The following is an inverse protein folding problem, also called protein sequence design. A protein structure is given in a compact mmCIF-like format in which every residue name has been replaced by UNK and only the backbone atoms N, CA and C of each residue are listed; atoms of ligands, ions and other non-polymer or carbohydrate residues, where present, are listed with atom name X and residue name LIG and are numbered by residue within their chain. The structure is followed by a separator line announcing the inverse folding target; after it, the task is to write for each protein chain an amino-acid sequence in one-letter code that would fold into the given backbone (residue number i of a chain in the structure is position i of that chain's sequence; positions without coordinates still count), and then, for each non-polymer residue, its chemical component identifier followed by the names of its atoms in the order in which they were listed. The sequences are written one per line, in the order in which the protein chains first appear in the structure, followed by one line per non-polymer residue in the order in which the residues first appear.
data_IF_740269220574
#
_entry.id   IF_740269220574
#
_cell.length_a   1.000
_cell.length_b   1.000
_cell.length_c   1.000
_cell.angle_alpha   90.00
_cell.angle_beta   90.00
_cell.angle_gamma   90.00
#
_symmetry.space_group_name_H-M   'P 1'
#
loop_
_entity.id
_entity.type
_entity.pdbx_description
1 polymer ?
#
# COMPACT_ATOMS: atom_id res chain seq x y z
N UNK A 1 -11.91 -4.41 47.94
CA UNK A 1 -11.01 -5.17 47.10
C UNK A 1 -11.02 -4.70 45.79
N UNK A 2 -10.45 -4.04 44.94
CA UNK A 2 -9.69 -3.36 43.90
C UNK A 2 -9.51 -4.36 43.11
N UNK A 3 -10.02 -4.68 42.13
CA UNK A 3 -10.10 -6.11 41.14
C UNK A 3 -8.96 -5.37 39.95
N UNK A 4 -7.96 -5.07 39.94
CA UNK A 4 -6.84 -4.73 39.11
C UNK A 4 -6.81 -5.50 37.34
N UNK A 5 -7.87 -4.99 36.32
CA UNK A 5 -8.50 -5.69 35.33
C UNK A 5 -6.94 -5.41 34.82
N UNK A 6 -5.98 -6.35 35.03
CA UNK A 6 -4.84 -6.22 34.23
C UNK A 6 -4.34 -7.88 33.04
N UNK A 7 -5.01 -7.80 32.28
CA UNK A 7 -4.48 -8.89 31.23
C UNK A 7 -4.62 -7.51 29.63
N UNK A 8 -3.91 -6.79 29.35
CA UNK A 8 -3.92 -6.05 28.11
C UNK A 8 -4.20 -7.95 26.89
N UNK A 9 -5.45 -7.67 26.32
CA UNK A 9 -5.52 -8.31 24.94
C UNK A 9 -3.82 -8.03 24.36
N UNK A 10 -2.95 -8.62 24.11
CA UNK A 10 -1.91 -8.20 23.17
C UNK A 10 -2.38 -8.80 22.09
N UNK A 11 -3.53 -8.27 21.38
CA UNK A 11 -3.66 -8.68 20.00
C UNK A 11 -2.35 -8.64 18.89
N UNK A 12 -1.81 -9.37 18.47
CA UNK A 12 -0.82 -9.75 17.63
C UNK A 12 -0.85 -8.70 16.27
N UNK A 13 0.29 -8.32 16.35
CA UNK A 13 0.55 -7.33 15.24
C UNK A 13 0.66 -8.03 14.01
N UNK A 14 -0.20 -7.43 12.94
CA UNK A 14 0.05 -8.24 11.54
C UNK A 14 0.55 -7.46 10.54
N UNK A 15 0.19 -6.06 10.49
CA UNK A 15 0.59 -5.21 9.65
C UNK A 15 1.17 -3.62 10.29
N UNK A 16 2.63 -3.37 9.43
CA UNK A 16 2.92 -1.42 10.05
C UNK A 16 3.03 -0.75 9.02
N UNK A 17 2.67 0.06 8.38
CA UNK A 17 3.03 0.96 7.52
C UNK A 17 3.20 2.47 8.21
N UNK A 18 4.29 3.07 7.36
CA UNK A 18 4.05 4.63 7.05
C UNK A 18 3.64 4.67 5.95
N UNK A 19 3.26 6.41 6.13
CA UNK A 19 2.40 7.21 4.94
C UNK A 19 3.39 7.19 3.67
N UNK A 20 3.30 7.67 2.93
CA UNK A 20 4.00 8.20 1.58
C UNK A 20 4.91 9.52 2.03
N UNK A 21 4.41 9.84 3.50
CA UNK A 21 5.40 11.08 3.70
C UNK A 21 6.03 11.46 4.91
N UNK A 22 6.24 9.84 5.53
CA UNK A 22 6.67 9.43 6.61
C UNK A 22 5.86 10.12 7.99
N UNK A 23 5.11 10.79 7.98
CA UNK A 23 4.64 11.64 8.89
C UNK A 23 3.94 11.05 10.03
N UNK A 24 2.95 10.08 9.37
CA UNK A 24 2.56 9.01 10.15
C UNK A 24 2.28 7.55 9.83
N UNK A 25 2.20 6.28 10.52
CA UNK A 25 2.08 5.41 10.66
C UNK A 25 1.04 4.75 10.85
N UNK A 26 0.23 3.63 10.33
CA UNK A 26 -0.49 2.61 10.78
C UNK A 26 -0.06 1.36 11.47
N UNK A 27 -1.04 0.75 12.53
CA UNK A 27 0.08 -0.22 13.10
C UNK A 27 -1.42 -1.67 13.51
N UNK A 28 -1.54 -2.26 12.67
CA UNK A 28 -2.65 -3.40 12.76
C UNK A 28 -2.71 -4.35 12.86
N UNK A 29 -3.61 -4.86 13.70
CA UNK A 29 -3.59 -6.11 14.53
C UNK A 29 -4.77 -6.75 13.98
N UNK A 30 -4.97 -8.44 14.37
CA UNK A 30 -6.31 -8.77 13.55
C UNK A 30 -7.16 -8.27 14.15
N UNK A 31 -7.90 -7.62 14.77
CA UNK A 31 -8.98 -6.96 15.39
C UNK A 31 -9.28 -5.22 15.44
N UNK A 32 -8.51 -4.62 14.86
CA UNK A 32 -8.26 -3.14 14.64
C UNK A 32 -7.23 -2.55 14.44
N UNK A 33 -7.14 -1.46 13.97
CA UNK A 33 -6.17 -0.80 13.54
C UNK A 33 -5.64 0.88 14.70
N UNK A 34 -4.51 1.31 14.58
CA UNK A 34 -3.95 2.46 15.38
C UNK A 34 -3.49 3.34 14.52
N UNK A 35 -3.65 4.94 14.52
CA UNK A 35 -2.60 5.63 13.54
C UNK A 35 -2.06 6.45 14.54
N UNK A 36 -0.36 6.58 14.16
CA UNK A 36 0.36 7.33 15.13
C UNK A 36 0.92 8.57 13.75
N UNK A 37 1.02 9.86 14.38
CA UNK A 37 1.76 11.16 13.88
C UNK A 37 3.42 10.60 14.33
N UNK A 38 3.84 11.46 13.84
CA UNK A 38 5.16 10.70 13.75
C UNK A 38 6.28 11.99 14.80
N UNK A 39 5.18 13.72 14.36
CA UNK A 39 6.30 14.83 14.41
C UNK A 39 5.35 15.90 14.44
N UNK A 40 5.32 17.09 15.27
CA UNK A 40 6.94 16.91 16.11
C UNK A 40 7.23 15.79 17.34
N UNK A 41 6.33 15.20 17.40
CA UNK A 41 6.19 13.67 18.94
C UNK A 41 5.38 13.03 18.10
N UNK A 42 5.72 11.43 18.69
CA UNK A 42 5.08 10.55 18.55
C UNK A 42 3.43 10.70 19.35
N UNK A 43 2.21 10.85 18.24
CA UNK A 43 1.39 10.82 18.83
C UNK A 43 -0.24 10.01 18.48
N UNK A 44 -0.75 9.33 19.55
CA UNK A 44 -2.04 8.54 18.85
C UNK A 44 -2.66 9.80 18.27
N UNK A 45 -3.25 9.20 17.05
CA UNK A 45 -4.50 9.71 16.29
C UNK A 45 -5.40 9.28 16.59
N UNK A 46 -5.54 8.02 16.01
CA UNK A 46 -7.05 7.47 16.60
C UNK A 46 -7.07 5.64 16.67
N UNK A 47 -7.75 5.09 16.89
CA UNK A 47 -7.93 3.63 17.30
C UNK A 47 -9.19 3.49 16.68
N UNK A 48 -9.43 2.25 15.81
CA UNK A 48 -10.76 1.66 15.14
C UNK A 48 -10.68 -0.03 15.07
N UNK A 49 -11.54 -0.13 16.29
CA UNK A 49 -11.67 -1.44 16.51
C UNK A 49 -12.93 -1.69 16.44
N UNK A 50 -13.50 -3.52 16.42
CA UNK A 50 -15.20 -3.24 16.02
C UNK A 50 -15.75 -3.47 14.53
N UNK A 51 -14.83 -3.35 13.40
CA UNK A 51 -14.69 -3.16 12.03
C UNK A 51 -15.83 -4.07 12.16
N UNK A 52 -16.79 -5.09 12.67
CA UNK A 52 -17.94 -5.60 12.61
C UNK A 52 -19.00 -5.74 13.92
N UNK A 53 -20.26 -5.90 13.49
CA UNK A 53 -21.21 -5.56 14.72
C UNK A 53 -21.83 -7.29 15.45
N UNK A 54 -21.44 -8.07 14.86
CA UNK A 54 -21.67 -9.57 15.10
C UNK A 54 -21.47 -10.63 14.22
N UNK A 55 -21.38 -11.65 13.95
CA UNK A 55 -21.08 -12.98 13.66
C UNK A 55 -19.78 -13.51 12.48
N UNK A 56 -19.46 -12.62 11.79
CA UNK A 56 -18.24 -12.80 10.72
C UNK A 56 -16.74 -13.28 11.25
N UNK A 57 -16.12 -14.28 11.20
CA UNK A 57 -14.74 -13.97 11.79
C UNK A 57 -13.94 -12.89 10.33
N UNK A 58 -14.05 -11.86 10.63
CA UNK A 58 -12.92 -11.08 10.27
C UNK A 58 -11.90 -10.55 10.22
N UNK A 59 -10.67 -10.60 10.10
CA UNK A 59 -9.73 -10.43 10.32
C UNK A 59 -8.86 -9.53 9.06
N UNK A 60 -8.14 -8.31 10.13
CA UNK A 60 -7.59 -6.91 8.97
C UNK A 60 -5.97 -8.22 9.07
N UNK A 61 -5.90 -7.59 7.74
CA UNK A 61 -4.78 -8.55 6.68
C UNK A 61 -3.85 -7.07 6.78
N UNK A 62 -4.17 -5.95 6.49
CA UNK A 62 -3.19 -5.22 5.56
C UNK A 62 -4.00 -4.02 6.33
N UNK A 63 -3.29 -2.24 6.23
CA UNK A 63 -3.38 -1.24 6.29
C UNK A 63 -2.68 -0.36 5.70
N UNK A 64 -3.54 0.51 4.97
CA UNK A 64 -2.42 1.74 5.05
C UNK A 64 -3.15 3.08 5.43
N UNK A 65 -2.50 4.22 5.86
CA UNK A 65 -2.76 5.53 6.11
C UNK A 65 -2.63 6.91 4.96
N UNK A 66 -3.02 7.59 4.41
CA UNK A 66 -3.40 8.66 3.52
C UNK A 66 -2.52 9.63 4.10
N UNK A 67 -1.50 10.09 3.26
CA UNK A 67 -0.42 11.20 3.48
C UNK A 67 -0.88 12.52 4.75
N UNK A 68 -2.06 12.85 4.76
CA UNK A 68 -2.41 13.34 5.91
C UNK A 68 -2.92 13.03 7.20
N UNK A 69 -2.89 11.84 7.32
CA UNK A 69 -2.83 10.72 8.90
C UNK A 69 -4.80 10.45 9.21
N UNK A 70 -5.47 11.12 8.39
CA UNK A 70 -7.13 11.66 8.72
C UNK A 70 -7.67 10.46 8.07
N UNK A 71 -7.39 9.36 6.78
CA UNK A 71 -7.90 8.26 6.09
C UNK A 71 -7.24 7.46 5.96
N UNK A 72 -7.41 5.78 6.71
CA UNK A 72 -7.04 4.73 6.69
C UNK A 72 -7.57 3.81 5.71
N UNK A 73 -6.96 2.92 4.78
CA UNK A 73 -8.02 1.97 4.54
C UNK A 73 -7.17 0.42 4.84
N UNK A 74 -8.18 -0.68 4.81
CA UNK A 74 -7.64 -1.51 5.86
C UNK A 74 -8.36 -2.69 4.90
N UNK A 75 -7.79 -3.81 4.70
CA UNK A 75 -8.08 -4.89 3.90
C UNK A 75 -8.99 -5.96 4.80
N UNK A 76 -9.64 -6.77 4.97
CA UNK A 76 -10.28 -7.13 5.55
C UNK A 76 -10.21 -9.10 4.59
N UNK A 77 -9.88 -9.94 5.54
CA UNK A 77 -9.46 -11.54 5.37
C UNK A 77 -9.12 -11.03 3.65
N UNK A 78 -8.40 -10.29 3.26
CA UNK A 78 -7.96 -10.17 1.70
C UNK A 78 -8.84 -10.11 0.94
N UNK A 79 -9.84 -9.82 0.82
CA UNK A 79 -10.68 -9.99 0.13
C UNK A 79 -11.74 -8.97 -0.12
N UNK A 80 -11.84 -8.10 1.22
CA UNK A 80 -12.91 -6.31 1.43
C UNK A 80 -11.24 -5.36 2.12
N UNK A 81 -11.59 -4.64 1.20
CA UNK A 81 -11.41 -3.08 1.43
C UNK A 81 -12.67 -1.90 2.84
N UNK A 82 -11.64 -1.37 3.44
CA UNK A 82 -12.47 -0.55 3.98
C UNK A 82 -11.96 0.56 4.15
N UNK A 83 -12.74 2.26 4.05
CA UNK A 83 -12.05 3.40 4.54
C UNK A 83 -12.34 3.90 5.74
N UNK A 84 -12.16 4.41 6.58
CA UNK A 84 -11.91 4.70 8.15
C UNK A 84 -11.45 6.15 8.08
N UNK A 85 -12.46 7.00 8.34
CA UNK A 85 -11.87 8.43 8.51
C UNK A 85 -11.80 8.44 10.10
N UNK A 86 -10.96 9.33 10.09
CA UNK A 86 -10.99 10.03 12.23
C UNK A 86 -12.14 10.95 12.19
N UNK A 87 -12.19 11.69 11.05
CA UNK A 87 -13.35 13.22 11.49
C UNK A 87 -14.84 12.87 11.22
N UNK A 88 -14.98 11.43 10.90
CA UNK A 88 -16.56 11.30 10.56
C UNK A 88 -16.80 10.31 11.73
N UNK A 89 -15.68 9.58 12.07
CA UNK A 89 -15.92 8.30 12.99
C UNK A 89 -16.80 7.13 12.53
N UNK A 90 -16.79 6.95 11.36
CA UNK A 90 -17.52 6.14 10.29
C UNK A 90 -16.66 5.31 9.43
N UNK A 91 -17.50 4.78 8.77
CA UNK A 91 -17.09 3.75 7.56
C UNK A 91 -16.98 4.82 6.91
N UNK A 92 -16.04 5.35 5.86
CA UNK A 92 -16.69 6.13 4.86
C UNK A 92 -17.02 4.88 3.30
N UNK A 93 -18.12 5.38 2.74
CA UNK A 93 -18.47 4.43 1.87
C UNK A 93 -17.91 4.06 0.64
N UNK A 94 -18.40 3.09 -0.04
CA UNK A 94 -18.16 2.30 -1.35
C UNK A 94 -16.50 2.17 -1.31
N UNK A 95 -15.98 1.04 -0.82
CA UNK A 95 -14.52 0.73 -0.47
C UNK A 95 -13.75 0.28 -2.26
N UNK A 96 -12.16 0.50 -2.14
CA UNK A 96 -11.58 0.03 -3.19
C UNK A 96 -11.99 -1.59 -3.58
N UNK A 97 -12.35 -1.58 -4.84
CA UNK A 97 -13.17 -2.95 -4.88
C UNK A 97 -11.54 -3.86 -5.49
N UNK A 98 -11.26 -4.98 -5.48
CA UNK A 98 -10.05 -6.16 -5.04
C UNK A 98 -9.95 -5.65 -6.81
N UNK A 99 -8.49 -5.97 -7.25
CA UNK A 99 -8.44 -6.08 -8.78
C UNK A 99 -8.94 -7.66 -9.22
N UNK A 100 -9.90 -7.39 -10.01
CA UNK A 100 -10.52 -8.52 -10.85
C UNK A 100 -10.81 -10.35 -9.42
N UNK A 101 -11.27 -9.57 -8.06
CA UNK A 101 -11.42 -10.72 -7.26
C UNK A 101 -10.42 -11.65 -6.25
N UNK A 102 -8.73 -11.25 -7.15
CA UNK A 102 -7.94 -11.27 -6.55
C UNK A 102 -7.56 -11.37 -4.78
N UNK A 103 -7.00 -11.54 -4.10
CA UNK A 103 -6.58 -11.93 -2.54
C UNK A 103 -5.66 -10.52 -2.82
N UNK A 104 -6.55 -9.44 -2.52
CA UNK A 104 -5.44 -8.27 -1.79
C UNK A 104 -4.58 -8.45 -0.51
N UNK A 105 -3.19 -8.37 -1.32
CA UNK A 105 -2.00 -8.28 -0.59
C UNK A 105 -1.30 -7.19 -0.09
N UNK A 106 -1.58 -6.15 -0.54
CA UNK A 106 -1.38 -4.86 0.01
C UNK A 106 -2.06 -3.74 -0.53
N UNK A 107 -2.04 -2.55 0.28
CA UNK A 107 -2.20 -1.31 0.02
C UNK A 107 -1.32 0.28 -0.46
N UNK A 108 -1.54 1.15 -1.00
CA UNK A 108 -0.40 1.77 -0.81
C UNK A 108 -0.93 3.29 -1.22
N UNK A 109 -1.26 4.52 -0.65
CA UNK A 109 -1.73 5.40 -0.39
C UNK A 109 -1.18 6.22 -0.97
N UNK A 110 -1.31 7.60 -2.10
CA UNK A 110 -0.55 8.62 -2.33
C UNK A 110 -1.52 9.69 -3.03
N UNK A 111 -1.91 10.81 -2.14
CA UNK A 111 -2.96 11.44 -2.07
C UNK A 111 -4.31 11.04 -2.09
N UNK A 112 -5.12 11.39 -3.10
CA UNK A 112 -6.52 11.21 -3.59
C UNK A 112 -6.26 9.43 -4.17
N UNK A 113 -5.18 8.99 -4.23
CA UNK A 113 -5.43 7.60 -5.24
C UNK A 113 -4.73 6.55 -3.81
N UNK A 114 -5.18 5.08 -4.28
CA UNK A 114 -4.83 3.97 -3.53
C UNK A 114 -4.86 3.00 -4.40
N UNK A 115 -3.54 2.25 -4.34
CA UNK A 115 -2.86 1.26 -5.16
C UNK A 115 -3.35 0.04 -4.52
N UNK A 116 -3.95 -0.71 -5.15
CA UNK A 116 -4.52 -1.84 -4.70
C UNK A 116 -3.80 -3.34 -5.38
N UNK A 117 -2.93 -4.20 -4.47
CA UNK A 117 -1.85 -5.01 -4.90
C UNK A 117 -2.87 -6.30 -4.87
N UNK A 118 -3.33 -7.04 -5.53
CA UNK A 118 -3.68 -8.29 -5.83
C UNK A 118 -2.27 -9.66 -6.04
N UNK A 119 -2.66 -10.57 -6.09
CA UNK A 119 -1.66 -11.54 -6.48
C UNK A 119 -0.96 -11.88 -8.02
N UNK A 120 -1.79 -11.14 -8.74
CA UNK A 120 -1.63 -11.18 -10.64
C UNK A 120 -2.22 -9.96 -11.02
N UNK A 121 -2.90 -8.74 -10.45
CA UNK A 121 -2.82 -7.96 -11.08
C UNK A 121 -3.06 -6.84 -9.70
N UNK A 122 -2.91 -5.56 -10.61
CA UNK A 122 -2.87 -4.59 -9.13
C UNK A 122 -3.72 -3.14 -9.71
N UNK A 123 -5.18 -2.89 -9.36
CA UNK A 123 -5.94 -1.96 -9.29
C UNK A 123 -5.47 -0.15 -8.74
N UNK A 124 -5.53 0.79 -9.34
CA UNK A 124 -4.84 2.10 -8.93
C UNK A 124 -6.61 2.67 -9.13
N UNK A 125 -7.54 3.38 -7.39
CA UNK A 125 -8.32 3.93 -7.45
C UNK A 125 -8.01 5.66 -6.48
N UNK A 126 -8.85 5.96 -7.57
CA UNK A 126 -9.12 7.59 -7.09
C UNK A 126 -10.35 7.37 -5.83
N UNK A 127 -10.05 7.92 -4.55
CA UNK A 127 -10.71 8.23 -3.30
C UNK A 127 -11.66 9.62 -4.44
N UNK A 128 -13.20 9.10 -4.11
CA UNK A 128 -13.82 10.19 -4.96
C UNK A 128 -14.80 10.70 -3.36
N UNK A 129 -15.70 11.94 -3.52
CA UNK A 129 -16.56 12.00 -2.61
C UNK A 129 -17.75 10.97 -1.75
N UNK A 130 -18.06 10.35 -3.02
CA UNK A 130 -19.33 9.26 -2.63
C UNK A 130 -18.63 7.93 -2.72
N UNK A 131 -17.36 7.70 -2.72
CA UNK A 131 -16.96 6.29 -2.28
C UNK A 131 -15.20 6.21 -3.18
N UNK A 132 -15.10 5.00 -3.74
CA UNK A 132 -13.82 5.08 -4.80
C UNK A 132 -14.20 4.61 -6.24
N UNK A 133 -13.16 5.37 -7.05
CA UNK A 133 -13.74 5.04 -8.64
C UNK A 133 -11.99 4.31 -9.08
N UNK A 134 -12.58 2.89 -9.56
CA UNK A 134 -11.07 2.51 -10.37
C UNK A 134 -10.68 3.14 -11.60
N UNK A 135 -9.40 3.79 -11.72
CA UNK A 135 -9.03 4.53 -12.68
C UNK A 135 -8.07 3.77 -13.62
N UNK A 136 -7.50 2.91 -13.29
CA UNK A 136 -6.49 1.72 -14.44
C UNK A 136 -6.54 0.61 -13.38
N UNK A 137 -6.68 -0.31 -13.98
CA UNK A 137 -5.63 -1.95 -13.86
C UNK A 137 -5.39 -2.43 -14.97
N UNK A 138 -4.22 -3.32 -14.47
CA UNK A 138 -3.15 -3.76 -14.74
C UNK A 138 -2.59 -5.27 -14.48
N UNK A 139 -2.18 -6.13 -15.25
CA UNK A 139 -1.78 -7.31 -14.48
C UNK A 139 -0.73 -7.34 -14.25
N UNK A 140 -0.08 -8.54 -14.04
CA UNK A 140 1.50 -8.34 -12.39
C UNK A 140 2.00 -9.77 -12.73
N UNK A 141 3.19 -9.96 -12.54
CA UNK A 141 3.53 -11.04 -12.08
C UNK A 141 3.47 -11.97 -10.96
N UNK A 142 3.65 -12.70 -10.51
CA UNK A 142 3.00 -13.61 -9.46
C UNK A 142 3.49 -12.33 -8.17
N UNK A 143 2.58 -12.44 -7.42
CA UNK A 143 3.00 -11.37 -6.37
C UNK A 143 2.34 -11.90 -4.41
N UNK A 144 2.97 -12.82 -4.07
CA UNK A 144 2.16 -12.89 -2.82
C UNK A 144 2.57 -12.38 -1.70
N UNK A 145 3.53 -11.59 -2.04
CA UNK A 145 4.05 -10.93 -0.89
C UNK A 145 3.02 -9.40 -1.16
N UNK A 146 2.81 -9.26 -1.94
CA UNK A 146 1.66 -7.93 -2.29
C UNK A 146 2.97 -6.84 -2.13
N UNK A 147 4.34 -7.33 -2.88
CA UNK A 147 5.26 -5.90 -3.54
C UNK A 147 4.35 -5.20 -4.27
N UNK A 148 4.46 -3.74 -3.97
CA UNK A 148 4.10 -2.53 -5.04
C UNK A 148 4.45 -1.36 -4.27
N UNK A 149 4.51 -0.15 -5.04
CA UNK A 149 4.80 1.28 -4.64
C UNK A 149 3.67 2.03 -5.14
N UNK A 150 3.71 3.17 -4.87
CA UNK A 150 2.38 4.26 -5.77
C UNK A 150 3.68 5.72 -5.16
N UNK A 151 3.84 6.30 -5.94
CA UNK A 151 4.53 7.63 -5.65
C UNK A 151 3.70 9.17 -6.23
N UNK A 152 4.03 10.20 -6.26
CA UNK A 152 3.59 11.52 -7.35
C UNK A 152 4.22 12.04 -7.99
N UNK A 153 4.28 12.03 -9.37
CA UNK A 153 4.90 12.73 -10.22
C UNK A 153 4.86 13.95 -10.22
N UNK A 154 5.98 14.83 -9.72
CA UNK A 154 6.45 16.36 -9.47
C UNK A 154 6.77 16.81 -10.35
N UNK A 155 6.30 16.03 -11.79
CA UNK A 155 6.49 17.16 -13.39
C UNK A 155 5.00 16.69 -14.25
N UNK A 156 4.32 18.13 -13.69
CA UNK A 156 3.12 18.07 -14.34
C UNK A 156 1.97 17.65 -14.33
N UNK A 157 1.12 17.99 -13.06
CA UNK A 157 -0.35 17.25 -13.39
C UNK A 157 -0.57 16.05 -12.57
N UNK A 158 -1.87 15.89 -12.08
CA UNK A 158 -1.91 14.59 -11.31
C UNK A 158 -1.36 13.08 -12.00
N UNK A 159 0.05 12.74 -12.11
CA UNK A 159 0.32 11.64 -11.98
C UNK A 159 0.74 11.12 -11.64
N UNK A 160 0.71 9.56 -11.47
CA UNK A 160 1.39 8.99 -10.94
C UNK A 160 1.88 7.94 -11.02
N UNK A 161 3.05 7.48 -10.15
CA UNK A 161 4.53 6.42 -10.85
C UNK A 161 3.50 5.18 -10.10
N UNK A 162 3.69 3.71 -10.25
CA UNK A 162 3.29 2.93 -9.95
C UNK A 162 4.40 1.80 -10.40
N UNK A 163 5.25 1.26 -9.18
CA UNK A 163 6.07 0.24 -9.41
C UNK A 163 5.26 -1.51 -8.64
N UNK A 164 5.04 -2.47 -9.50
CA UNK A 164 4.68 -3.85 -9.69
C UNK A 164 5.69 -4.79 -9.98
N UNK A 165 5.65 -6.07 -9.61
CA UNK A 165 6.04 -7.16 -10.67
C UNK A 165 5.75 -7.03 -11.80
N UNK A 166 6.82 -7.18 -12.53
CA UNK A 166 6.48 -7.33 -14.16
C UNK A 166 5.51 -9.14 -14.75
N UNK A 167 4.95 -9.21 -15.28
CA UNK A 167 4.97 -10.32 -15.91
C UNK A 167 5.39 -10.55 -16.62
N UNK A 168 5.52 -12.35 -16.69
CA UNK A 168 6.60 -13.15 -17.61
C UNK A 168 7.80 -13.13 -17.42
N UNK A 169 8.52 -12.26 -16.35
CA UNK A 169 10.04 -12.50 -15.86
C UNK A 169 10.14 -12.32 -14.57
N UNK A 170 11.00 -13.27 -14.07
CA UNK A 170 11.00 -13.30 -12.88
C UNK A 170 12.12 -12.22 -12.25
N UNK A 171 11.86 -11.70 -11.19
CA UNK A 171 12.52 -10.32 -11.00
C UNK A 171 12.67 -9.34 -11.29
N UNK A 172 11.89 -9.20 -12.63
CA UNK A 172 11.32 -8.04 -13.46
C UNK A 172 10.17 -7.31 -12.58
N UNK A 173 10.78 -5.91 -12.82
CA UNK A 173 9.77 -4.90 -11.94
C UNK A 173 8.55 -4.00 -13.40
N UNK A 174 7.56 -3.69 -13.71
CA UNK A 174 7.31 -3.01 -14.26
C UNK A 174 6.65 -1.32 -13.33
N UNK A 175 7.63 -0.61 -14.19
CA UNK A 175 6.84 1.01 -13.74
C UNK A 175 5.86 1.21 -14.68
N UNK A 176 4.79 2.04 -14.38
CA UNK A 176 3.95 2.51 -14.98
C UNK A 176 3.47 3.69 -14.58
N UNK A 177 3.44 4.83 -15.55
CA UNK A 177 2.83 6.23 -15.63
C UNK A 177 1.34 6.04 -15.56
N UNK A 178 0.62 6.74 -14.77
CA UNK A 178 -1.16 6.72 -14.80
C UNK A 178 -1.13 8.12 -15.37
N UNK A 179 -0.52 8.54 -16.54
CA UNK A 179 -1.06 9.44 -17.18
C UNK A 179 -1.59 8.83 -18.60
N UNK A 180 -2.22 9.48 -19.21
CA UNK A 180 -2.88 8.59 -20.84
C UNK A 180 -1.92 9.51 -21.83
N UNK A 181 -1.05 8.98 -23.00
CA UNK A 181 -1.37 7.18 -22.51
C UNK A 181 -0.61 6.61 -21.89
N UNK A 182 -0.90 5.66 -21.13
CA UNK A 182 0.04 5.20 -20.05
C UNK A 182 1.31 4.74 -20.69
N UNK A 183 2.63 4.57 -20.15
CA UNK A 183 3.80 4.12 -20.40
C UNK A 183 4.18 3.25 -19.59
N UNK A 184 4.70 1.84 -19.81
CA UNK A 184 5.10 0.98 -19.41
C UNK A 184 6.86 0.66 -19.63
N UNK A 185 7.74 0.54 -18.55
CA UNK A 185 8.83 0.46 -18.64
C UNK A 185 9.00 -0.81 -17.67
N UNK A 186 9.76 -1.53 -17.77
CA UNK A 186 10.09 -2.73 -17.56
C UNK A 186 11.59 -2.95 -17.37
N UNK A 187 11.83 -2.90 -15.74
CA UNK A 187 12.88 -3.27 -15.69
C UNK A 187 13.40 -4.57 -14.82
N UNK A 188 14.28 -5.04 -15.62
CA UNK A 188 15.38 -6.42 -15.43
C UNK A 188 16.10 -6.14 -14.28
N UNK A 189 15.40 -6.49 -12.83
CA UNK A 189 16.36 -5.52 -11.35
C UNK A 189 16.70 -6.76 -11.22
N UNK A 190 16.24 -7.93 -10.86
CA UNK A 190 17.47 -9.49 -10.38
C UNK A 190 17.20 -10.58 -11.01
N UNK A 191 17.93 -11.38 -11.25
CA UNK A 191 17.28 -12.96 -11.49
C UNK A 191 16.73 -13.93 -10.29
N UNK A 192 16.78 -13.15 -9.46
CA UNK A 192 15.50 -13.63 -8.55
C UNK A 192 14.28 -13.43 -8.07
N UNK A 193 12.86 -13.82 -7.51
CA UNK A 193 12.42 -12.97 -7.56
C UNK A 193 12.44 -11.80 -6.77
N UNK A 194 11.54 -10.72 -6.97
CA UNK A 194 11.74 -8.76 -6.63
C UNK A 194 11.18 -9.42 -5.27
N UNK A 195 11.75 -8.85 -4.40
CA UNK A 195 10.53 -9.51 -2.46
C UNK A 195 10.43 -7.77 -2.62
N UNK A 196 11.06 -6.82 -2.69
CA UNK A 196 10.57 -5.49 -2.31
C UNK A 196 10.93 -4.26 -3.10
N UNK A 197 10.24 -3.72 -3.07
CA UNK A 197 10.47 -2.29 -4.07
C UNK A 197 9.73 -0.72 -3.41
N UNK A 198 10.87 0.08 -3.71
CA UNK A 198 10.66 1.83 -3.45
C UNK A 198 10.89 2.90 -4.19
N UNK A 199 9.61 3.67 -4.34
CA UNK A 199 9.90 4.44 -5.09
C UNK A 199 10.28 5.98 -4.59
N UNK A 200 11.27 6.79 -5.03
CA UNK A 200 11.44 8.77 -4.59
C UNK A 200 10.18 9.19 -4.28
N UNK A 201 10.16 9.77 -4.04
CA UNK A 201 8.83 10.49 -3.30
C UNK A 201 8.53 11.40 -4.96
N UNK A 202 9.11 11.63 -5.47
CA UNK A 202 8.99 12.12 -6.95
C UNK A 202 8.92 11.03 -8.05
N UNK A 203 8.44 10.01 -7.76
CA UNK A 203 8.58 9.01 -8.94
C UNK A 203 9.49 8.78 -9.67
N UNK A 204 11.03 9.38 -9.44
CA UNK A 204 11.92 9.15 -10.74
C UNK A 204 12.78 8.33 -10.17
N UNK A 205 13.11 7.47 -9.06
CA UNK A 205 13.98 6.59 -8.73
C UNK A 205 13.06 5.25 -8.41
N UNK A 206 13.58 4.55 -8.66
CA UNK A 206 12.79 2.90 -8.05
C UNK A 206 13.89 2.13 -7.33
N UNK A 207 13.70 1.64 -6.17
CA UNK A 207 14.79 0.95 -5.43
C UNK A 207 14.01 -0.80 -5.70
N UNK A 208 15.12 -1.52 -5.69
CA UNK A 208 14.51 -2.89 -5.58
C UNK A 208 15.38 -4.06 -5.03
N UNK A 209 14.97 -4.66 -4.30
CA UNK A 209 15.43 -6.07 -3.29
C UNK A 209 15.43 -7.16 -4.20
N UNK A 210 16.07 -8.21 -4.28
CA UNK A 210 15.78 -9.29 -4.74
C UNK A 210 15.37 -10.49 -3.46
N UNK A 211 14.87 -11.58 -3.55
CA UNK A 211 15.06 -12.73 -2.72
C UNK A 211 16.61 -13.70 -1.83
N UNK A 212 17.41 -12.96 -2.83
CA UNK A 212 18.69 -13.46 -2.50
C UNK A 212 19.49 -13.11 -1.37
N UNK A 213 18.85 -11.44 -1.35
CA UNK A 213 19.20 -10.20 -0.23
C UNK A 213 20.54 -10.24 -0.24
N UNK A 214 21.57 -10.01 -1.11
CA UNK A 214 22.47 -9.74 -1.55
C UNK A 214 23.12 -8.45 -2.12
N UNK A 215 22.02 -7.73 -2.89
CA UNK A 215 21.85 -6.50 -3.95
C UNK A 215 20.92 -5.93 -3.90
N UNK A 216 21.17 -4.76 -3.55
CA UNK A 216 20.20 -3.33 -3.64
C UNK A 216 20.62 -2.76 -5.04
N UNK A 217 19.14 -2.31 -5.71
CA UNK A 217 19.26 -1.62 -7.33
C UNK A 217 18.78 -0.70 -7.00
N UNK A 218 19.41 0.80 -7.83
CA UNK A 218 18.62 1.84 -8.06
C UNK A 218 18.33 2.21 -9.89
N UNK A 219 17.23 2.87 -10.07
CA UNK A 219 16.92 2.64 -11.42
C UNK A 219 16.38 3.85 -11.84
N UNK A 220 16.70 4.31 -13.09
CA UNK A 220 15.57 5.16 -13.60
C UNK A 220 14.14 4.98 -13.97
N UNK A 221 13.41 5.43 -13.56
CA UNK A 221 11.60 5.00 -13.54
C UNK A 221 10.91 5.51 -14.80
N UNK A 222 12.07 6.68 -15.71
CA UNK A 222 11.66 6.96 -17.06
C UNK A 222 12.65 6.53 -18.14
N UNK A 223 13.84 5.41 -17.81
CA UNK A 223 14.74 4.80 -18.99
C UNK A 223 14.43 3.40 -18.34
N UNK A 224 14.31 3.14 -17.29
CA UNK A 224 14.61 1.38 -16.57
C UNK A 224 16.11 1.22 -16.67
N UNK A 225 16.68 2.09 -16.69
CA UNK A 225 18.65 1.99 -16.94
C UNK A 225 18.48 1.75 -15.37
N UNK A 226 19.72 0.95 -14.59
CA UNK A 226 20.60 0.53 -13.83
C UNK A 226 20.89 2.15 -13.54
N UNK A 227 20.81 3.04 -12.29
CA UNK A 227 21.77 4.11 -12.26
C UNK A 227 22.67 3.42 -10.83
N UNK A 228 22.76 2.37 -9.76
CA UNK A 228 23.05 2.15 -8.85
C UNK A 228 23.11 0.61 -8.23
N UNK A 229 24.31 0.14 -7.86
CA UNK A 229 23.97 -1.13 -7.09
C UNK A 229 24.66 -1.04 -5.89
N UNK A 230 24.47 -1.87 -4.47
CA UNK A 230 24.65 -1.65 -3.50
C UNK A 230 24.79 -2.86 -2.79
N UNK A 231 26.16 -3.71 -2.56
CA UNK A 231 26.20 -4.40 -1.73
C UNK A 231 26.38 -4.68 -0.39
#
# INVERSE_FOLDING_TARGET
MASSSSAGDESRLVHVAFNAKSTHFVAATATGIRVFACTPSLKHVFTKTGFFPSSDEVEVTSADVSPSGSLAAVVLNSERIKYWSELRGEVMGDAAAPPASSSVRALRHAGSHVLVAGHDRAALHEAARHGTRRAAEFETGPNPLGVCALAHERAQGQAFVVACPAPGAKGAVQVRRAKVPYRRVDVAAHDSTVVYVALSRDGRLLATAGSKGTLLRVFSTTHGNKLQEIT
#
